data_IF_626475797475
#
_entry.id   IF_626475797475
#
_cell.length_a   1.000
_cell.length_b   1.000
_cell.length_c   1.000
_cell.angle_alpha   90.00
_cell.angle_beta   90.00
_cell.angle_gamma   90.00
#
_symmetry.space_group_name_H-M   'P 1'
#
loop_
_entity.id
_entity.type
_entity.pdbx_description
1 polymer ?
#
# COMPACT_ATOMS: atom_id res chain seq x y z
N UNK A 1 2.82 18.35 -2.29
CA UNK A 1 1.59 18.98 -1.48
C UNK A 1 2.05 19.58 0.00
N UNK A 2 1.53 20.69 0.17
CA UNK A 2 2.04 21.28 1.31
C UNK A 2 0.68 20.63 2.50
N UNK A 3 1.46 20.20 3.57
CA UNK A 3 0.95 19.62 4.72
C UNK A 3 0.06 20.99 5.15
N UNK A 4 -1.25 21.44 5.07
CA UNK A 4 -1.70 22.89 5.47
C UNK A 4 -2.13 22.50 6.84
N UNK A 5 -1.00 23.38 8.00
CA UNK A 5 -1.66 23.35 9.17
C UNK A 5 -2.95 24.48 9.35
N UNK A 6 -4.20 23.99 10.26
CA UNK A 6 -5.55 24.61 10.41
C UNK A 6 -5.95 24.39 12.01
N UNK A 7 -6.14 25.47 12.48
CA UNK A 7 -7.02 25.05 13.69
C UNK A 7 -8.60 25.38 13.33
N UNK A 8 -8.94 24.85 14.34
CA UNK A 8 -10.36 24.14 15.20
C UNK A 8 -11.53 25.54 14.03
N UNK A 9 -11.11 26.88 14.50
CA UNK A 9 -11.43 28.15 13.66
C UNK A 9 -11.57 28.33 12.33
N UNK A 10 -10.36 28.01 11.83
CA UNK A 10 -10.08 27.47 10.69
C UNK A 10 -10.47 26.88 9.84
N UNK A 11 -10.87 25.72 10.32
CA UNK A 11 -11.71 24.34 9.47
C UNK A 11 -12.85 24.70 9.76
N UNK A 12 -13.61 25.12 10.88
CA UNK A 12 -14.78 25.33 10.61
C UNK A 12 -15.09 26.66 10.13
N UNK A 13 -14.59 27.87 9.60
CA UNK A 13 -14.60 28.31 8.35
C UNK A 13 -14.84 27.68 6.78
N UNK A 14 -13.12 27.19 6.92
CA UNK A 14 -13.31 25.97 5.69
C UNK A 14 -14.48 25.40 5.18
N UNK A 15 -15.13 24.68 6.09
CA UNK A 15 -16.29 24.01 6.11
C UNK A 15 -17.32 24.86 5.86
N UNK A 16 -17.49 25.76 6.24
CA UNK A 16 -18.66 26.99 5.87
C UNK A 16 -18.59 26.85 4.75
N UNK A 17 -17.44 27.74 4.37
CA UNK A 17 -17.57 27.53 2.67
C UNK A 17 -17.94 26.99 1.51
N UNK A 18 -17.71 25.35 2.16
CA UNK A 18 -18.11 24.56 1.32
C UNK A 18 -19.63 23.62 2.02
N UNK A 19 -20.02 24.31 2.45
CA UNK A 19 -21.91 24.38 3.01
C UNK A 19 -21.75 23.68 4.23
N UNK A 20 -21.14 23.40 4.83
CA UNK A 20 -21.17 22.35 6.16
C UNK A 20 -20.82 23.39 7.59
N UNK A 21 -22.04 23.56 7.70
CA UNK A 21 -22.32 24.15 9.54
C UNK A 21 -21.80 23.49 10.78
N UNK A 22 -21.06 23.33 11.19
CA UNK A 22 -20.87 22.18 12.12
C UNK A 22 -20.44 22.95 13.35
N UNK A 23 -21.56 22.70 14.59
CA UNK A 23 -20.74 23.53 15.54
C UNK A 23 -19.69 23.22 16.25
N UNK A 24 -18.73 24.21 17.31
CA UNK A 24 -17.76 23.68 17.09
C UNK A 24 -17.20 22.50 18.23
N UNK A 25 -17.79 22.19 19.27
CA UNK A 25 -17.50 21.19 20.03
C UNK A 25 -18.02 19.93 19.40
N UNK A 26 -18.55 19.98 18.18
CA UNK A 26 -18.67 18.67 17.78
C UNK A 26 -17.74 18.42 16.65
N UNK A 27 -16.90 19.73 16.05
CA UNK A 27 -15.94 19.72 14.87
C UNK A 27 -14.84 19.38 16.03
N UNK A 28 -14.72 19.24 17.42
CA UNK A 28 -13.22 19.61 18.16
C UNK A 28 -13.34 18.06 18.49
N UNK A 29 -14.74 17.52 18.89
CA UNK A 29 -15.14 16.18 18.94
C UNK A 29 -14.55 14.79 17.54
N UNK A 30 -15.33 15.45 16.68
CA UNK A 30 -14.59 14.83 15.55
C UNK A 30 -13.15 14.87 15.24
N UNK A 31 -12.42 15.95 15.09
CA UNK A 31 -10.76 15.85 15.01
C UNK A 31 -10.31 15.07 16.06
N UNK A 32 -10.49 15.05 17.33
CA UNK A 32 -9.94 14.68 18.41
C UNK A 32 -10.44 12.97 17.97
N UNK A 33 -11.24 12.34 17.65
CA UNK A 33 -11.70 10.88 16.89
C UNK A 33 -10.07 10.66 15.62
N UNK A 34 -10.70 11.45 15.17
CA UNK A 34 -9.69 11.47 13.45
C UNK A 34 -8.22 11.43 14.18
N UNK A 35 -7.64 12.81 15.44
CA UNK A 35 -6.58 12.32 15.54
C UNK A 35 -5.88 10.65 16.47
N UNK A 36 -6.84 10.44 17.26
CA UNK A 36 -7.25 8.43 17.92
C UNK A 36 -6.83 7.71 16.89
N UNK A 37 -7.20 8.11 15.78
CA UNK A 37 -7.28 7.07 14.46
C UNK A 37 -6.14 7.03 13.68
N UNK A 38 -5.09 8.11 14.30
CA UNK A 38 -4.10 8.45 13.47
C UNK A 38 -4.09 8.98 12.05
N UNK A 39 -4.85 9.01 11.54
CA UNK A 39 -5.29 10.00 10.47
C UNK A 39 -4.99 11.75 10.18
N UNK A 40 -5.18 12.27 11.26
CA UNK A 40 -4.60 13.50 11.56
C UNK A 40 -3.40 13.38 12.88
N UNK A 41 -2.71 14.70 12.72
CA UNK A 41 -1.70 14.83 14.14
C UNK A 41 -2.28 16.04 15.09
N UNK A 42 -2.42 16.03 15.93
CA UNK A 42 -2.76 17.68 16.85
C UNK A 42 -1.14 18.05 17.08
N UNK A 43 -0.96 19.36 16.91
CA UNK A 43 0.04 20.28 17.91
C UNK A 43 -0.55 20.92 18.50
N UNK A 44 -0.01 21.57 19.89
CA UNK A 44 -0.58 22.26 20.76
C UNK A 44 0.15 23.46 20.26
N UNK A 45 -0.02 24.63 19.62
CA UNK A 45 0.36 25.88 19.60
C UNK A 45 -0.87 27.14 20.66
N UNK A 46 -0.18 27.61 21.82
CA UNK A 46 -0.96 28.32 21.99
C UNK A 46 -1.17 29.70 21.46
N UNK A 47 -2.24 30.23 21.85
CA UNK A 47 -3.89 29.60 22.52
C UNK A 47 -4.41 28.70 21.92
N UNK A 48 -4.12 28.30 20.73
CA UNK A 48 -4.74 27.47 19.76
C UNK A 48 -4.18 25.44 19.82
N UNK A 49 -5.01 24.96 19.44
CA UNK A 49 -4.44 23.42 18.66
C UNK A 49 -4.51 23.24 17.20
N UNK A 50 -3.39 23.29 16.95
CA UNK A 50 -3.44 22.91 15.19
C UNK A 50 -3.39 21.21 14.72
N UNK A 51 -4.11 21.45 13.54
CA UNK A 51 -4.68 19.87 12.99
C UNK A 51 -3.49 19.97 11.70
N UNK A 52 -2.90 18.71 11.72
CA UNK A 52 -2.45 18.64 10.02
C UNK A 52 -2.88 17.33 10.19
N UNK A 53 -2.63 16.81 8.48
CA UNK A 53 -3.31 15.18 8.01
C UNK A 53 -1.67 14.48 8.60
N UNK A 54 -2.31 13.60 9.11
CA UNK A 54 -1.02 12.78 9.34
C UNK A 54 -0.79 12.20 7.96
N UNK A 55 1.09 12.02 7.94
CA UNK A 55 1.91 12.04 7.26
C UNK A 55 1.63 9.97 6.62
N UNK A 56 0.62 9.62 7.37
CA UNK A 56 0.17 8.30 7.30
C UNK A 56 -1.14 7.97 6.41
N UNK A 57 -0.60 8.46 4.77
CA UNK A 57 -1.28 7.84 3.64
C UNK A 57 -0.91 6.23 4.06
N UNK A 58 -1.93 5.51 4.49
CA UNK A 58 -2.11 3.88 4.37
C UNK A 58 -1.21 3.81 2.61
N UNK A 59 0.10 2.84 3.26
CA UNK A 59 0.33 2.44 1.69
C UNK A 59 -0.72 1.39 0.87
N UNK A 60 -0.96 1.71 -0.22
CA UNK A 60 -1.25 1.14 -1.09
C UNK A 60 -0.70 -0.38 -1.15
N UNK A 61 -1.65 -1.66 -1.54
CA UNK A 61 -0.64 -3.06 -1.54
C UNK A 61 0.54 -2.71 -2.44
N UNK A 62 0.19 -2.18 -3.51
CA UNK A 62 0.98 -2.64 -4.09
C UNK A 62 2.80 -2.11 -3.85
N UNK A 63 1.99 -0.59 -3.43
CA UNK A 63 3.34 0.21 -2.44
C UNK A 63 3.99 -0.68 -1.41
N UNK A 64 3.49 -1.18 -0.82
CA UNK A 64 4.04 -2.40 0.15
C UNK A 64 4.46 -3.16 -0.32
N UNK A 65 4.11 -4.34 -1.52
CA UNK A 65 4.94 -4.87 -2.28
C UNK A 65 5.67 -4.33 -2.87
N UNK A 66 5.82 -3.41 -3.44
CA UNK A 66 6.97 -2.85 -3.53
C UNK A 66 8.35 -2.50 -2.99
N UNK A 67 7.57 -2.35 -1.69
CA UNK A 67 8.81 -1.65 -0.63
C UNK A 67 9.59 -3.16 0.01
N UNK A 68 8.50 -4.01 -0.13
CA UNK A 68 8.76 -5.59 0.61
C UNK A 68 9.87 -6.22 -0.35
N UNK A 69 9.33 -6.40 -1.85
CA UNK A 69 10.52 -6.57 -3.13
C UNK A 69 11.71 -5.98 -3.06
N UNK A 70 11.95 -4.80 -3.13
CA UNK A 70 12.86 -4.07 -2.35
C UNK A 70 14.24 -4.71 -1.50
N UNK A 71 13.36 -4.77 -0.23
CA UNK A 71 14.49 -5.24 0.62
C UNK A 71 14.78 -6.69 0.51
N UNK A 72 13.80 -7.67 0.62
CA UNK A 72 14.16 -8.80 -0.15
C UNK A 72 14.98 -9.59 -0.92
N UNK A 73 14.88 -8.82 -2.51
CA UNK A 73 15.73 -9.15 -3.40
C UNK A 73 16.50 -8.17 -3.21
N UNK A 74 18.17 -7.85 -3.63
CA UNK A 74 19.09 -7.19 -3.85
C UNK A 74 19.36 -6.65 -5.25
N UNK A 75 19.04 -7.43 -6.30
CA UNK A 75 19.26 -6.98 -7.74
C UNK A 75 17.86 -6.92 -8.51
N UNK A 76 18.09 -5.43 -8.70
CA UNK A 76 17.26 -4.99 -9.55
C UNK A 76 16.07 -5.86 -10.68
N UNK A 77 17.12 -6.01 -11.09
CA UNK A 77 16.48 -6.87 -12.88
C UNK A 77 15.78 -8.19 -11.75
N UNK A 78 15.61 -8.83 -10.69
CA UNK A 78 15.03 -9.52 -10.14
C UNK A 78 13.87 -9.35 -9.84
N UNK A 79 13.85 -8.10 -9.34
CA UNK A 79 12.70 -7.44 -8.61
C UNK A 79 11.14 -7.38 -9.16
N UNK A 80 11.26 -6.72 -10.30
CA UNK A 80 9.71 -7.00 -11.31
C UNK A 80 9.06 -8.34 -11.30
N UNK A 81 10.24 -9.47 -11.26
CA UNK A 81 9.58 -11.18 -11.78
C UNK A 81 9.10 -11.58 -10.45
N UNK A 82 9.78 -10.48 -9.33
CA UNK A 82 9.41 -11.55 -7.77
C UNK A 82 8.27 -10.99 -7.42
N UNK A 83 7.84 -9.64 -7.87
CA UNK A 83 6.65 -8.52 -7.67
C UNK A 83 4.98 -9.46 -8.42
N UNK A 84 6.18 -9.55 -9.63
CA UNK A 84 4.83 -10.80 -10.22
C UNK A 84 4.31 -11.52 -9.51
N UNK A 85 5.23 -12.89 -9.20
CA UNK A 85 5.02 -13.55 -8.74
C UNK A 85 4.29 -13.50 -7.14
N UNK A 86 4.71 -12.50 -6.44
CA UNK A 86 3.44 -12.27 -5.19
C UNK A 86 2.30 -11.57 -5.32
N UNK A 87 1.78 -11.02 -6.81
CA UNK A 87 0.88 -10.56 -7.01
C UNK A 87 -0.36 -11.49 -8.06
N UNK A 88 0.73 -12.32 -8.44
CA UNK A 88 -0.35 -13.26 -9.07
C UNK A 88 -1.17 -14.55 -8.16
N UNK A 89 -0.18 -14.57 -7.17
CA UNK A 89 -0.29 -15.44 -5.55
C UNK A 89 -1.74 -14.98 -5.18
N UNK A 90 -1.41 -13.85 -5.21
CA UNK A 90 -2.37 -12.80 -4.65
C UNK A 90 -3.82 -12.63 -4.76
N UNK A 91 -3.90 -12.56 -6.02
CA UNK A 91 -5.22 -12.10 -7.01
C UNK A 91 -5.32 -13.22 -8.03
N UNK A 92 -4.50 -14.48 -8.03
CA UNK A 92 -4.67 -15.55 -8.75
C UNK A 92 -5.27 -15.27 -10.09
N UNK A 93 -4.63 -14.19 -11.18
CA UNK A 93 -4.85 -13.59 -12.34
C UNK A 93 -3.12 -12.90 -12.78
N UNK A 94 -3.17 -12.98 -14.26
CA UNK A 94 -2.15 -12.23 -14.73
C UNK A 94 -2.27 -10.72 -13.95
N UNK A 95 -0.84 -9.99 -13.92
CA UNK A 95 -0.37 -8.64 -13.16
C UNK A 95 0.00 -8.07 -14.46
N UNK A 96 -1.07 -6.81 -14.66
CA UNK A 96 -0.65 -5.92 -16.02
C UNK A 96 0.53 -4.96 -15.32
N UNK A 97 1.28 -4.53 -16.58
CA UNK A 97 2.55 -3.58 -16.48
C UNK A 97 2.27 -2.10 -15.44
N UNK A 98 1.08 -1.31 -15.23
CA UNK A 98 0.11 -0.53 -14.52
C UNK A 98 0.45 -0.69 -13.39
N UNK A 99 0.17 -1.69 -12.71
CA UNK A 99 0.00 -2.64 -11.52
C UNK A 99 1.45 -2.69 -10.97
N UNK A 100 2.69 -2.90 -11.96
CA UNK A 100 4.07 -3.22 -11.17
C UNK A 100 4.68 -1.58 -11.11
N UNK A 101 4.05 -0.78 -11.88
CA UNK A 101 4.21 0.45 -12.01
C UNK A 101 3.98 1.05 -10.42
N UNK A 102 2.81 0.34 -9.84
CA UNK A 102 2.27 0.88 -8.69
C UNK A 102 2.99 0.77 -7.25
N UNK A 103 3.90 -0.62 -7.91
CA UNK A 103 4.91 -1.32 -6.82
C UNK A 103 6.14 -0.08 -7.13
N UNK A 104 6.36 0.57 -7.87
CA UNK A 104 8.03 1.16 -8.16
C UNK A 104 8.42 0.57 -9.42
N UNK A 105 7.97 -0.21 -10.07
CA UNK A 105 8.84 -1.22 -11.13
C UNK A 105 8.32 -0.46 -12.28
N UNK A 106 8.91 0.26 -13.17
CA UNK A 106 8.69 0.76 -14.96
C UNK A 106 8.96 0.17 -15.39
N UNK A 107 10.53 -1.12 -15.40
CA UNK A 107 10.91 -2.16 -16.29
C UNK A 107 9.46 -3.08 -16.29
N UNK A 108 9.43 -3.34 -17.75
CA UNK A 108 8.69 -5.04 -17.87
C UNK A 108 9.55 -5.92 -17.18
N UNK A 109 9.07 -7.20 -16.51
CA UNK A 109 9.99 -8.43 -16.11
C UNK A 109 10.20 -9.17 -16.98
N UNK A 110 11.55 -9.75 -16.82
CA UNK A 110 11.81 -10.93 -17.32
C UNK A 110 11.30 -11.99 -17.27
N UNK A 111 9.55 -12.37 -17.80
CA UNK A 111 8.81 -13.38 -17.60
C UNK A 111 7.99 -13.61 -19.01
N UNK A 112 7.48 -14.43 -18.98
CA UNK A 112 6.34 -14.46 -20.80
C UNK A 112 5.28 -13.52 -20.72
N UNK A 113 4.82 -12.88 -21.28
CA UNK A 113 3.47 -11.94 -21.48
C UNK A 113 2.42 -13.67 -21.15
N UNK A 114 1.41 -13.10 -20.45
CA UNK A 114 0.39 -13.90 -20.12
C UNK A 114 -0.56 -14.20 -21.33
N UNK A 115 -1.07 -14.98 -21.93
CA UNK A 115 -2.28 -15.06 -22.78
C UNK A 115 -3.19 -14.44 -23.06
N UNK A 116 -4.00 -14.21 -24.01
CA UNK A 116 -4.90 -13.38 -24.61
C UNK A 116 -5.99 -13.41 -24.06
N UNK A 117 -6.31 -14.50 -23.51
CA UNK A 117 -7.29 -15.29 -22.88
C UNK A 117 -7.16 -14.96 -21.20
N UNK A 118 -6.25 -15.35 -20.76
CA UNK A 118 -6.26 -14.67 -19.36
C UNK A 118 -6.03 -13.42 -19.17
N UNK A 119 -5.60 -12.75 -19.70
CA UNK A 119 -5.96 -11.39 -19.84
C UNK A 119 -7.13 -10.30 -19.93
N UNK A 120 -7.74 -11.14 -20.84
CA UNK A 120 -9.07 -10.77 -20.73
C UNK A 120 -9.86 -10.96 -19.70
N UNK A 121 -10.02 -12.09 -19.21
CA UNK A 121 -10.08 -11.91 -18.39
C UNK A 121 -9.96 -11.36 -16.76
N UNK A 122 -8.68 -11.05 -16.12
CA UNK A 122 -7.79 -10.30 -15.94
C UNK A 122 -8.71 -8.74 -16.03
N UNK A 123 -8.73 -8.35 -17.13
CA UNK A 123 -9.51 -7.47 -17.61
C UNK A 123 -11.17 -6.85 -16.80
N UNK A 124 -11.49 -8.15 -17.19
CA UNK A 124 -12.95 -8.16 -16.59
C UNK A 124 -13.34 -7.82 -15.37
N UNK A 125 -12.27 -8.73 -13.97
CA UNK A 125 -11.78 -8.71 -13.29
C UNK A 125 -11.69 -7.09 -12.71
N UNK A 126 -10.64 -6.57 -13.32
CA UNK A 126 -10.85 -5.09 -12.86
C UNK A 126 -11.79 -4.35 -12.93
N UNK A 127 -12.23 -4.20 -14.07
CA UNK A 127 -13.54 -3.71 -14.49
C UNK A 127 -14.99 -3.31 -13.63
N UNK A 128 -15.03 -4.49 -12.85
CA UNK A 128 -15.79 -4.70 -11.81
C UNK A 128 -15.78 -3.65 -11.04
N UNK A 129 -13.86 -3.38 -10.69
CA UNK A 129 -13.67 -2.69 -9.50
C UNK A 129 -13.98 -0.72 -10.26
N UNK A 130 -14.19 -1.09 -11.82
CA UNK A 130 -13.94 0.38 -12.47
C UNK A 130 -12.69 0.69 -12.29
N UNK A 131 -11.99 0.19 -13.07
CA UNK A 131 -10.58 0.04 -13.21
C UNK A 131 -10.38 -0.11 -14.85
N UNK A 132 -10.20 0.47 -15.59
CA UNK A 132 -9.78 0.28 -17.38
C UNK A 132 -8.99 -0.05 -17.01
N UNK A 133 -8.15 -0.86 -18.23
CA UNK A 133 -6.97 -1.46 -18.36
C UNK A 133 -6.99 -1.48 -20.04
N UNK A 134 -6.03 -0.77 -21.03
CA UNK A 134 -5.77 -0.55 -22.14
C UNK A 134 -5.90 -2.28 -22.64
N UNK A 135 -6.31 -1.97 -23.75
CA UNK A 135 -6.54 -3.88 -24.27
C UNK A 135 -5.09 -3.78 -25.05
N UNK A 136 -4.04 -3.09 -25.08
CA UNK A 136 -2.65 -3.40 -25.39
C UNK A 136 -1.83 -3.52 -24.20
N UNK A 137 -2.13 -3.45 -23.39
CA UNK A 137 -1.52 -3.50 -21.87
C UNK A 137 -0.93 -4.83 -22.03
N UNK A 138 0.55 -4.76 -21.54
CA UNK A 138 1.01 -6.58 -21.26
C UNK A 138 0.55 -6.99 -19.75
N UNK A 139 0.77 -7.87 -20.07
CA UNK A 139 -0.07 -8.54 -18.58
C UNK A 139 1.24 -9.87 -18.44
N UNK A 140 1.60 -10.39 -16.89
CA UNK A 140 2.39 -11.20 -16.97
C UNK A 140 1.99 -12.16 -15.84
N UNK A 141 2.55 -13.63 -16.17
CA UNK A 141 1.76 -14.39 -14.89
C UNK A 141 3.33 -15.27 -14.70
N UNK A 142 3.03 -15.33 -13.28
CA UNK A 142 4.15 -16.42 -12.52
C UNK A 142 3.57 -17.57 -11.97
N UNK A 143 3.61 -18.66 -12.27
CA UNK A 143 2.76 -20.37 -11.66
C UNK A 143 4.38 -20.64 -11.04
N UNK A 144 4.98 -19.89 -10.22
CA UNK A 144 5.99 -21.16 -9.06
C UNK A 144 5.18 -21.65 -8.52
N UNK A 145 5.17 -22.46 -8.20
CA UNK A 145 4.18 -23.52 -7.15
C UNK A 145 4.63 -24.03 -6.14
N UNK A 146 6.47 -23.46 -5.79
CA UNK A 146 7.17 -23.60 -4.79
C UNK A 146 8.21 -22.37 -5.39
N UNK A 147 7.80 -21.11 -4.05
CA UNK A 147 8.57 -20.13 -4.01
C UNK A 147 8.49 -19.61 -2.65
N UNK A 148 9.51 -20.03 -1.96
CA UNK A 148 9.67 -19.60 -0.67
C UNK A 148 9.69 -17.97 -0.03
N UNK A 149 10.44 -17.42 -0.81
CA UNK A 149 10.82 -15.75 -1.08
C UNK A 149 9.10 -15.19 -1.32
N UNK A 150 8.87 -15.81 -2.55
CA UNK A 150 7.12 -15.08 -2.40
C UNK A 150 6.37 -15.23 -1.30
N UNK A 151 6.48 -16.55 -0.41
CA UNK A 151 5.43 -16.56 0.94
C UNK A 151 5.86 -16.00 1.90
N UNK A 152 7.07 -15.75 2.03
CA UNK A 152 8.13 -15.15 2.88
C UNK A 152 7.33 -13.43 3.01
N UNK A 153 7.61 -12.84 1.42
CA UNK A 153 6.60 -11.43 1.45
C UNK A 153 5.44 -11.42 1.82
N UNK A 154 4.86 -12.25 1.48
CA UNK A 154 2.88 -12.80 1.47
C UNK A 154 2.92 -12.60 3.42
N UNK A 155 3.69 -13.67 4.00
CA UNK A 155 3.38 -13.52 5.01
C UNK A 155 3.75 -12.43 6.18
N UNK A 156 4.89 -11.40 6.03
CA UNK A 156 5.41 -10.22 6.52
C UNK A 156 4.26 -9.51 5.88
N UNK A 157 3.73 -8.91 4.51
CA UNK A 157 2.29 -8.27 4.28
C UNK A 157 1.17 -8.31 5.02
N UNK A 158 1.05 -9.59 5.62
CA UNK A 158 -0.48 -9.71 6.56
C UNK A 158 0.34 -9.24 8.07
N UNK A 159 1.38 -9.84 8.53
CA UNK A 159 1.73 -9.63 9.81
C UNK A 159 1.94 -7.95 10.02
N UNK A 160 2.72 -7.29 8.91
CA UNK A 160 2.33 -5.60 8.72
C UNK A 160 1.18 -5.36 8.97
N UNK A 161 0.17 -5.71 8.47
CA UNK A 161 -1.13 -5.01 7.81
C UNK A 161 -1.94 -5.05 8.92
N UNK A 162 -1.90 -6.38 9.58
CA UNK A 162 -2.92 -6.53 10.72
C UNK A 162 -2.43 -6.26 12.07
N UNK A 163 -0.97 -6.36 12.07
CA UNK A 163 -0.39 -5.48 13.63
C UNK A 163 -0.10 -6.70 14.37
N UNK A 164 0.35 -7.89 13.72
CA UNK A 164 0.39 -9.16 14.23
C UNK A 164 1.98 -9.65 14.35
N UNK A 165 3.12 -8.61 14.63
CA UNK A 165 4.35 -8.45 15.02
C UNK A 165 4.73 -8.89 16.64
N UNK A 166 3.66 -8.80 17.36
CA UNK A 166 3.45 -9.67 18.74
C UNK A 166 3.65 -11.04 18.83
N UNK A 167 3.20 -11.34 17.48
CA UNK A 167 2.30 -13.12 17.87
C UNK A 167 3.75 -13.70 16.72
N UNK A 168 4.44 -13.31 15.89
CA UNK A 168 5.72 -13.70 15.46
C UNK A 168 6.57 -14.04 16.33
N UNK A 169 7.20 -15.31 16.53
CA UNK A 169 8.55 -16.07 17.34
C UNK A 169 9.63 -15.16 16.74
N UNK A 170 10.44 -15.16 17.23
CA UNK A 170 11.62 -14.39 16.66
C UNK A 170 12.69 -15.64 17.22
N UNK A 171 12.35 -15.76 15.78
CA UNK A 171 14.30 -17.04 15.50
C UNK A 171 15.35 -16.64 16.09
N UNK A 172 15.21 -16.88 16.75
CA UNK A 172 16.89 -16.63 17.41
C UNK A 172 17.61 -17.50 16.33
N UNK A 173 18.41 -16.85 15.62
CA UNK A 173 20.03 -17.37 14.80
C UNK A 173 20.83 -18.24 15.67
N UNK A 174 21.08 -18.59 16.42
CA UNK A 174 22.40 -19.38 16.72
C UNK A 174 23.50 -19.07 16.19
N UNK A 175 24.34 -18.11 15.93
CA UNK A 175 25.73 -17.87 15.58
C UNK A 175 26.47 -19.20 15.52
N UNK A 176 26.72 -20.27 14.74
CA UNK A 176 27.19 -21.01 14.69
C UNK A 176 28.94 -20.79 15.37
N UNK A 177 29.10 -20.67 16.10
CA UNK A 177 30.65 -20.51 16.22
C UNK A 177 31.33 -21.52 15.60
N UNK A 178 32.31 -20.53 14.78
CA UNK A 178 33.12 -21.19 14.11
C UNK A 178 34.54 -21.88 14.75
N UNK A 179 34.86 -22.93 14.61
CA UNK A 179 35.67 -23.31 15.29
C UNK A 179 37.26 -22.97 15.39
#
# INVERSE_FOLDING_TARGET
MRTRERSISGLARDLTQVGYKLHRLFLAGYLKALTDCGVLREKEIPPAKVYTTSAYRERSLYEAVGARVRAFQPDPREQPRLAVAVLSRLFRRPVFLRELKECGFDSAPDVPSAPREEKEDARRALAKLKIQVPTNEPAYFVDDRRNDERDTILADLLVEKYDMAPLVLETRQMKLAEP
#
